data_IF_147001433400
#
_entry.id   IF_147001433400
#
_cell.length_a   1.000
_cell.length_b   1.000
_cell.length_c   1.000
_cell.angle_alpha   90.00
_cell.angle_beta   90.00
_cell.angle_gamma   90.00
#
_symmetry.space_group_name_H-M   'P 1'
#
loop_
_entity.id
_entity.type
_entity.pdbx_description
1 polymer ?
#
# COMPACT_ATOMS: atom_id res chain seq x y z
N UNK A 1 -20.56 -12.23 -15.86
CA UNK A 1 -19.85 -13.03 -14.58
C UNK A 1 -20.64 -13.51 -13.67
N UNK A 2 -20.20 -14.67 -13.05
CA UNK A 2 -20.83 -15.61 -12.40
C UNK A 2 -20.55 -14.66 -10.76
N UNK A 3 -22.01 -14.54 -9.92
CA UNK A 3 -21.42 -14.21 -8.47
C UNK A 3 -20.37 -14.45 -7.71
N UNK A 4 -19.73 -15.95 -7.73
CA UNK A 4 -18.92 -16.43 -7.42
C UNK A 4 -17.09 -15.79 -8.07
N UNK A 5 -17.48 -15.33 -9.23
CA UNK A 5 -16.27 -14.73 -10.00
C UNK A 5 -16.15 -13.29 -8.74
N UNK A 6 -16.98 -12.64 -8.82
CA UNK A 6 -17.22 -11.37 -8.20
C UNK A 6 -16.75 -11.35 -6.71
N UNK A 7 -17.28 -12.55 -5.95
CA UNK A 7 -16.53 -12.65 -4.46
C UNK A 7 -15.46 -12.62 -4.38
N UNK A 8 -14.49 -13.31 -5.75
CA UNK A 8 -13.18 -13.91 -5.56
C UNK A 8 -12.42 -12.37 -5.92
N UNK A 9 -12.95 -11.73 -6.61
CA UNK A 9 -12.61 -10.00 -6.88
C UNK A 9 -12.57 -9.48 -5.39
N UNK A 10 -13.81 -9.17 -4.68
CA UNK A 10 -13.59 -9.10 -3.66
C UNK A 10 -12.69 -9.29 -2.56
N UNK A 11 -12.58 -10.48 -2.08
CA UNK A 11 -11.26 -11.31 -1.98
C UNK A 11 -10.42 -10.80 -1.65
N UNK A 12 -9.43 -10.67 -3.08
CA UNK A 12 -8.80 -10.11 -3.53
C UNK A 12 -8.95 -8.58 -3.26
N UNK A 13 -9.10 -7.62 -3.70
CA UNK A 13 -9.59 -6.26 -3.08
C UNK A 13 -9.18 -6.01 -1.45
N UNK A 14 -9.85 -6.91 -0.15
CA UNK A 14 -8.99 -7.26 0.84
C UNK A 14 -8.22 -7.19 0.96
N UNK A 15 -7.04 -8.33 0.20
CA UNK A 15 -6.11 -8.43 0.56
C UNK A 15 -5.03 -7.82 0.04
N UNK A 16 -5.19 -7.35 -1.06
CA UNK A 16 -4.46 -6.21 -1.98
C UNK A 16 -4.39 -4.71 -0.72
N UNK A 17 -5.47 -4.33 -0.30
CA UNK A 17 -5.69 -3.14 0.83
C UNK A 17 -4.69 -3.77 1.95
N UNK A 18 -5.06 -4.99 2.78
CA UNK A 18 -4.41 -5.65 3.94
C UNK A 18 -2.86 -5.52 4.02
N UNK A 19 -1.92 -5.78 2.57
CA UNK A 19 -0.69 -5.93 1.99
C UNK A 19 -0.44 -4.44 2.02
N UNK A 20 -1.26 -3.58 1.75
CA UNK A 20 -0.52 -2.21 1.85
C UNK A 20 -0.85 -2.00 3.56
N UNK A 21 -1.40 -2.03 3.60
CA UNK A 21 -1.46 -2.06 5.49
C UNK A 21 -0.54 -2.31 6.55
N UNK A 22 -0.70 -3.51 6.02
CA UNK A 22 0.46 -4.43 6.82
C UNK A 22 1.97 -4.30 6.56
N UNK A 23 2.06 -3.59 5.48
CA UNK A 23 3.46 -3.23 4.87
C UNK A 23 3.87 -2.27 5.34
N UNK A 24 3.20 -1.28 6.02
CA UNK A 24 3.23 0.34 6.46
C UNK A 24 3.27 0.03 7.98
N UNK A 25 3.04 -1.19 8.38
CA UNK A 25 2.74 -1.64 9.94
C UNK A 25 4.63 -2.02 10.05
N UNK A 26 4.75 -3.14 9.47
CA UNK A 26 6.36 -3.44 8.99
C UNK A 26 7.02 -1.98 8.88
N UNK A 27 6.85 -1.46 8.11
CA UNK A 27 7.98 0.17 8.19
C UNK A 27 7.60 0.96 9.44
N UNK A 28 6.44 0.69 9.95
CA UNK A 28 6.76 1.56 11.63
C UNK A 28 7.11 0.60 12.25
N UNK A 29 7.34 -0.91 12.33
CA UNK A 29 7.71 -1.35 13.49
C UNK A 29 9.84 -1.48 13.10
N UNK A 30 10.06 -1.81 12.24
CA UNK A 30 11.38 -2.40 11.47
C UNK A 30 12.46 -1.05 10.39
N UNK A 31 11.44 -0.06 10.55
CA UNK A 31 11.64 1.02 9.60
C UNK A 31 12.86 0.87 9.04
N UNK A 32 14.33 0.99 9.14
CA UNK A 32 15.08 1.20 8.12
C UNK A 32 15.26 -0.31 7.39
N UNK A 33 14.91 -1.40 7.94
CA UNK A 33 15.52 -2.87 7.39
C UNK A 33 13.82 -2.90 6.04
N UNK A 34 13.08 -2.18 6.72
CA UNK A 34 12.16 -2.40 5.62
C UNK A 34 12.07 -1.70 4.32
N UNK A 35 12.54 -0.24 4.64
CA UNK A 35 12.98 0.76 3.57
C UNK A 35 13.91 0.58 2.57
N UNK A 36 15.03 -0.43 2.91
CA UNK A 36 16.14 -0.81 2.41
C UNK A 36 15.72 -2.15 1.22
N UNK A 37 14.45 -2.83 2.21
CA UNK A 37 13.75 -4.08 1.34
C UNK A 37 13.30 -3.34 -0.03
N UNK A 38 12.70 -2.16 0.56
CA UNK A 38 11.56 -1.71 -0.60
C UNK A 38 12.66 -1.16 -1.89
N UNK A 39 13.72 -0.33 -1.20
CA UNK A 39 14.08 0.53 -2.07
C UNK A 39 15.48 -0.61 -2.90
N UNK A 40 15.53 -1.61 -2.59
CA UNK A 40 16.71 -2.63 -2.92
C UNK A 40 15.61 -3.33 -4.42
N UNK A 41 13.57 -2.75 -4.20
CA UNK A 41 12.98 -3.43 -4.87
C UNK A 41 12.47 -1.85 -6.03
N UNK A 42 12.73 -1.34 -6.08
CA UNK A 42 12.69 0.19 -6.43
C UNK A 42 13.83 0.83 -7.71
N UNK A 43 13.74 0.52 -8.80
CA UNK A 43 14.85 1.61 -9.49
C UNK A 43 14.61 2.76 -9.77
N UNK A 44 15.87 3.87 -8.87
CA UNK A 44 15.68 4.87 -8.87
C UNK A 44 15.53 5.52 -10.28
N UNK A 45 15.96 5.03 -11.32
CA UNK A 45 16.26 5.93 -12.15
C UNK A 45 15.72 4.95 -13.28
N UNK A 46 14.24 4.07 -13.45
CA UNK A 46 14.40 3.57 -14.20
C UNK A 46 14.43 3.58 -16.20
N UNK A 47 14.64 3.17 -16.64
CA UNK A 47 15.36 3.61 -17.97
C UNK A 47 14.39 2.50 -18.63
N UNK A 48 14.52 1.56 -18.78
CA UNK A 48 13.67 0.60 -19.73
C UNK A 48 11.72 0.42 -19.49
N UNK A 49 11.26 -0.04 -19.97
CA UNK A 49 9.95 -0.39 -19.59
C UNK A 49 9.94 -1.28 -18.86
N UNK A 50 10.52 -2.59 -18.68
CA UNK A 50 10.79 -3.33 -17.42
C UNK A 50 10.48 -3.00 -16.23
N UNK A 51 11.69 -2.24 -15.78
CA UNK A 51 12.31 -1.07 -14.74
C UNK A 51 11.10 -0.14 -14.10
N UNK A 52 10.30 0.69 -14.80
CA UNK A 52 9.17 1.41 -14.69
C UNK A 52 8.05 1.01 -14.13
N UNK A 53 7.96 -0.27 -14.77
CA UNK A 53 6.87 -1.31 -14.44
C UNK A 53 6.65 -1.58 -13.40
N UNK A 54 8.18 -2.84 -12.87
CA UNK A 54 8.44 -3.36 -11.38
C UNK A 54 8.20 -2.02 -10.84
N UNK A 55 8.73 -0.99 -10.57
CA UNK A 55 8.79 -0.48 -10.05
C UNK A 55 7.30 0.43 -9.23
N UNK A 56 6.60 0.61 -11.01
CA UNK A 56 5.28 0.60 -10.37
C UNK A 56 4.33 -0.40 -9.84
N UNK A 57 4.67 -1.38 -10.05
CA UNK A 57 4.21 -2.59 -9.31
C UNK A 57 4.43 -2.20 -7.23
N UNK A 58 6.38 -2.33 -7.31
CA UNK A 58 6.24 -2.65 -6.28
C UNK A 58 5.75 -1.10 -5.50
N UNK A 59 5.67 -0.09 -5.67
CA UNK A 59 5.10 1.05 -5.19
C UNK A 59 3.71 0.93 -5.00
N UNK A 60 2.88 0.13 -6.11
CA UNK A 60 1.37 -0.18 -6.06
C UNK A 60 1.04 -0.97 -4.97
N UNK A 61 2.16 -1.86 -4.61
CA UNK A 61 1.95 -3.18 -3.52
C UNK A 61 2.03 -2.41 -2.02
N UNK A 62 3.16 -1.83 -2.07
CA UNK A 62 4.15 -1.93 -0.58
C UNK A 62 4.41 0.11 -0.29
N UNK A 63 3.70 0.55 -1.07
CA UNK A 63 4.69 2.42 -1.38
C UNK A 63 4.01 3.06 -0.25
N UNK A 64 3.16 3.29 0.28
CA UNK A 64 1.90 3.95 1.32
C UNK A 64 3.07 4.42 2.72
N UNK A 65 3.40 2.95 3.11
CA UNK A 65 4.15 2.97 4.50
C UNK A 65 5.95 3.30 4.10
N UNK A 66 6.42 3.04 2.91
CA UNK A 66 7.51 3.22 2.60
C UNK A 66 7.63 5.06 2.21
N UNK A 67 6.92 5.27 1.45
CA UNK A 67 6.58 6.54 0.96
C UNK A 67 6.40 7.64 2.02
N UNK A 68 5.83 7.54 3.36
CA UNK A 68 5.25 7.79 4.30
C UNK A 68 6.51 8.39 5.00
N UNK A 69 6.91 7.30 5.58
CA UNK A 69 8.18 7.39 5.73
C UNK A 69 9.25 7.70 5.72
N UNK A 70 9.76 7.69 4.20
CA UNK A 70 10.84 9.10 3.31
C UNK A 70 10.37 10.34 3.98
N UNK A 71 9.05 11.00 3.35
CA UNK A 71 8.63 12.24 3.91
C UNK A 71 9.03 12.67 5.74
N UNK A 72 9.09 11.44 6.44
CA UNK A 72 8.90 11.79 7.88
C UNK A 72 10.67 11.96 8.73
N UNK A 73 11.14 11.53 7.58
CA UNK A 73 13.11 11.40 7.93
C UNK A 73 13.31 13.05 8.02
N UNK A 74 12.73 14.04 7.88
CA UNK A 74 13.41 15.21 8.24
C UNK A 74 12.81 15.43 9.93
N UNK A 75 11.96 14.65 10.28
CA UNK A 75 11.59 14.80 11.66
C UNK A 75 12.55 13.51 12.48
N UNK A 76 12.78 13.92 14.00
CA UNK A 76 13.57 13.04 15.14
C UNK A 76 12.58 11.86 15.03
N UNK A 77 13.65 10.72 15.25
CA UNK A 77 12.42 9.33 15.30
C UNK A 77 11.12 9.03 16.21
N UNK A 78 11.42 9.81 17.45
CA UNK A 78 9.46 9.52 18.05
C UNK A 78 8.73 10.42 17.20
N UNK A 79 8.89 11.44 16.63
CA UNK A 79 8.27 12.46 15.98
C UNK A 79 7.27 11.54 14.77
N UNK A 80 8.45 11.08 14.09
CA UNK A 80 8.54 10.06 12.80
C UNK A 80 7.43 8.72 13.57
N UNK A 81 7.75 8.10 14.37
CA UNK A 81 6.94 6.97 14.62
C UNK A 81 5.71 7.32 14.90
N UNK A 82 5.51 8.59 16.07
CA UNK A 82 4.40 9.47 15.89
C UNK A 82 3.34 9.64 14.74
N UNK A 83 3.81 9.98 13.67
CA UNK A 83 3.07 10.58 12.42
C UNK A 83 2.87 9.54 11.62
N UNK A 84 3.71 8.07 11.74
CA UNK A 84 3.73 7.11 10.75
C UNK A 84 2.04 6.05 11.39
N UNK A 85 2.36 6.18 13.01
CA UNK A 85 1.39 5.97 13.66
C UNK A 85 -0.06 6.50 12.91
N UNK A 86 -0.23 7.71 13.42
CA UNK A 86 -1.34 8.26 12.56
C UNK A 86 -1.46 8.10 10.83
N UNK A 87 -0.76 7.72 10.53
CA UNK A 87 -0.49 8.00 9.27
C UNK A 87 -1.65 6.07 8.76
N UNK A 88 -0.81 5.02 9.64
CA UNK A 88 -1.99 4.06 9.73
C UNK A 88 -2.79 3.83 9.78
N UNK A 89 -3.39 4.63 11.10
CA UNK A 89 -4.63 5.14 11.32
C UNK A 89 -5.34 5.24 9.93
N UNK A 90 -5.02 6.57 9.50
CA UNK A 90 -5.65 7.10 8.23
C UNK A 90 -5.85 5.89 7.06
N UNK A 91 -4.56 5.13 6.98
CA UNK A 91 -4.80 4.29 5.62
C UNK A 91 -5.92 3.06 5.94
N UNK A 92 -5.89 2.52 7.29
CA UNK A 92 -7.00 1.63 7.57
C UNK A 92 -8.51 2.15 7.00
N UNK A 93 -8.59 3.52 7.92
CA UNK A 93 -10.15 3.97 7.46
C UNK A 93 -10.31 4.05 5.65
N UNK A 94 -9.22 4.57 4.80
CA UNK A 94 -9.36 4.54 3.24
C UNK A 94 -9.35 3.58 3.33
N UNK A 95 -8.82 2.46 3.71
CA UNK A 95 -8.63 1.22 2.68
C UNK A 95 -10.42 0.46 3.06
N UNK A 96 -10.31 0.67 4.23
CA UNK A 96 -12.30 0.36 4.60
C UNK A 96 -13.29 1.27 3.50
N UNK A 97 -12.86 2.66 3.23
CA UNK A 97 -13.61 3.36 2.53
C UNK A 97 -13.85 3.02 0.68
N UNK A 98 -12.68 2.75 0.33
CA UNK A 98 -12.10 2.23 -1.00
C UNK A 98 -12.84 0.66 -1.17
N UNK A 99 -12.48 0.15 -0.08
CA UNK A 99 -13.10 -1.15 -0.40
C UNK A 99 -14.83 -1.13 -0.51
N UNK A 100 -15.18 -0.72 0.35
CA UNK A 100 -16.98 -0.23 -0.01
C UNK A 100 -16.88 0.22 -1.02
N UNK A 101 -16.23 1.57 -1.49
CA UNK A 101 -16.71 2.47 -2.80
C UNK A 101 -16.51 1.76 -4.14
N UNK A 102 -15.34 0.27 -4.00
CA UNK A 102 -15.21 -0.50 -5.66
C UNK A 102 -16.26 -1.40 -5.01
N UNK A 103 -16.32 -2.17 -4.17
CA UNK A 103 -17.52 -3.64 -4.04
C UNK A 103 -18.51 -2.76 -4.36
N UNK A 104 -19.36 -2.16 -3.94
CA UNK A 104 -20.33 -1.11 -4.71
C UNK A 104 -20.62 -1.09 -6.20
N UNK A 105 -19.44 -0.57 -6.65
CA UNK A 105 -19.37 0.06 -8.17
C UNK A 105 -19.12 -1.02 -8.71
N UNK A 106 -18.39 -2.16 -8.63
CA UNK A 106 -18.63 -3.73 -9.07
C UNK A 106 -19.69 -4.77 -9.18
N UNK A 107 -20.84 -4.41 -8.31
CA UNK A 107 -21.94 -5.15 -7.99
C UNK A 107 -22.53 -4.15 -9.43
N UNK A 108 -22.45 -3.10 -8.57
CA UNK A 108 -23.45 -2.21 -10.16
C UNK A 108 -23.24 -2.33 -11.47
N UNK A 109 -21.65 -2.72 -11.99
CA UNK A 109 -21.81 -2.60 -12.91
C UNK A 109 -21.95 -4.32 -13.52
N UNK A 110 -22.27 -5.32 -12.85
CA UNK A 110 -22.00 -6.74 -12.95
C UNK A 110 -23.49 -7.56 -12.38
N UNK A 111 -24.02 -6.74 -11.65
CA UNK A 111 -25.47 -7.60 -11.28
C UNK A 111 -26.21 -6.44 -12.11
#
# INVERSE_FOLDING_TARGET
MTIETLERIEELLIYFLGVQVIFSILVFLLNRIMLDVYEAGVYENPKTVFQKTFTYVINAFFGIGPYLNKKFLKYSFLKRKFFMLISIVVQIIASIIIYYVLKKLLRAIFL
#
